data_IF_590992156459
#
_entry.id   IF_590992156459
#
_cell.length_a   1.000
_cell.length_b   1.000
_cell.length_c   1.000
_cell.angle_alpha   90.00
_cell.angle_beta   90.00
_cell.angle_gamma   90.00
#
_symmetry.space_group_name_H-M   'P 1'
#
loop_
_entity.id
_entity.type
_entity.pdbx_description
1 polymer ?
#
# COMPACT_ATOMS: atom_id res chain seq x y z
N UNK A 1 21.02 14.20 27.93
CA UNK A 1 19.98 13.82 28.46
C UNK A 1 18.29 13.90 27.74
N UNK A 2 18.11 12.83 27.15
CA UNK A 2 16.85 12.75 26.15
C UNK A 2 15.63 13.90 26.52
N UNK A 3 14.83 14.14 25.68
CA UNK A 3 14.38 13.77 24.49
C UNK A 3 13.47 14.80 23.97
N UNK A 4 12.87 14.51 22.18
CA UNK A 4 11.94 14.69 21.93
C UNK A 4 11.67 14.46 20.17
N UNK A 5 11.57 13.47 19.37
CA UNK A 5 10.86 13.37 18.55
C UNK A 5 11.27 13.73 17.16
N UNK A 6 12.08 12.87 16.71
CA UNK A 6 12.17 13.67 15.07
C UNK A 6 10.46 13.17 14.94
N UNK A 7 10.25 14.18 14.19
CA UNK A 7 8.72 13.92 13.36
C UNK A 7 8.92 12.84 12.40
N UNK A 8 8.99 11.26 12.24
CA UNK A 8 8.61 10.39 11.27
C UNK A 8 8.32 11.41 10.76
N UNK A 9 8.58 11.74 9.38
CA UNK A 9 7.76 12.17 8.03
C UNK A 9 6.40 11.30 7.92
N UNK A 10 5.44 12.21 7.53
CA UNK A 10 4.30 10.96 7.14
C UNK A 10 4.22 10.40 6.18
N UNK A 11 4.25 9.08 6.03
CA UNK A 11 4.71 7.98 4.88
C UNK A 11 3.12 7.82 4.20
N UNK A 12 3.19 7.81 2.76
CA UNK A 12 2.03 7.48 2.26
C UNK A 12 1.58 6.18 2.12
N UNK A 13 0.42 6.36 2.54
CA UNK A 13 0.59 4.84 2.60
C UNK A 13 -0.57 4.15 1.21
N UNK A 14 0.71 3.01 0.76
CA UNK A 14 -0.22 2.60 -0.49
C UNK A 14 -0.84 0.87 -0.07
N UNK A 15 -2.27 1.02 -1.04
CA UNK A 15 -2.58 -0.32 -1.42
C UNK A 15 -2.66 -0.68 -2.92
N UNK A 16 -1.91 -1.89 -3.17
CA UNK A 16 -2.46 -2.64 -4.09
C UNK A 16 -3.02 -3.75 -4.33
N UNK A 17 -3.88 -3.43 -5.74
CA UNK A 17 -5.12 -4.43 -6.27
C UNK A 17 -4.81 -4.72 -7.49
N UNK A 18 -4.16 -6.07 -7.76
CA UNK A 18 -3.86 -6.61 -8.94
C UNK A 18 -3.66 -8.22 -8.57
N UNK A 19 -4.68 -8.80 -9.52
CA UNK A 19 -4.75 -10.31 -9.57
C UNK A 19 -3.47 -10.94 -9.48
N UNK A 20 -2.24 -10.43 -10.15
CA UNK A 20 -0.74 -10.86 -10.44
C UNK A 20 -0.39 -11.45 -9.09
N UNK A 21 0.26 -12.35 -8.06
CA UNK A 21 0.77 -12.56 -6.98
C UNK A 21 2.10 -11.86 -7.16
N UNK A 22 2.98 -12.28 -8.77
CA UNK A 22 4.44 -11.49 -9.42
C UNK A 22 3.79 -10.18 -8.59
N UNK A 23 2.90 -9.25 -9.51
CA UNK A 23 3.11 -7.79 -9.65
C UNK A 23 3.16 -7.45 -8.49
N UNK A 24 2.00 -7.75 -7.90
CA UNK A 24 2.18 -7.38 -6.03
C UNK A 24 2.94 -7.33 -5.52
N UNK A 25 4.13 -8.40 -5.37
CA UNK A 25 5.34 -8.23 -4.73
C UNK A 25 6.47 -7.71 -5.45
N UNK A 26 6.80 -7.30 -6.68
CA UNK A 26 7.25 -6.32 -7.56
C UNK A 26 7.32 -5.19 -7.19
N UNK A 27 5.67 -4.67 -7.26
CA UNK A 27 5.60 -3.26 -6.80
C UNK A 27 5.56 -3.36 -5.28
N UNK A 28 5.38 -4.05 -4.55
CA UNK A 28 6.23 -3.71 -3.06
C UNK A 28 7.18 -3.87 -2.70
N UNK A 29 7.92 -4.62 -3.24
CA UNK A 29 9.58 -4.48 -3.36
C UNK A 29 10.21 -3.03 -3.84
N UNK A 30 9.56 -2.07 -4.81
CA UNK A 30 9.64 -0.69 -5.28
C UNK A 30 9.15 -0.06 -4.48
N UNK A 31 8.19 0.14 -3.63
CA UNK A 31 7.33 0.90 -3.01
C UNK A 31 8.33 1.04 -1.94
N UNK A 32 8.35 -0.19 -1.31
CA UNK A 32 8.61 0.24 0.16
C UNK A 32 10.47 0.23 -0.18
N UNK A 33 11.04 0.46 -0.93
CA UNK A 33 12.77 0.92 -1.28
C UNK A 33 12.42 2.19 -1.27
N UNK A 34 11.51 3.41 -1.04
CA UNK A 34 11.25 4.81 -0.46
C UNK A 34 10.86 4.84 0.49
N UNK A 35 12.03 4.90 1.59
CA UNK A 35 11.11 5.62 3.23
C UNK A 35 9.97 6.73 3.53
N UNK A 36 9.69 7.27 2.08
CA UNK A 36 8.96 7.93 2.08
C UNK A 36 7.08 6.86 1.80
N UNK A 37 7.32 5.95 2.12
CA UNK A 37 5.99 5.34 1.47
C UNK A 37 6.27 3.91 2.25
N UNK A 38 4.70 3.17 2.38
CA UNK A 38 4.44 2.23 3.10
C UNK A 38 3.59 1.46 2.01
N UNK A 39 3.49 -0.12 2.55
CA UNK A 39 2.46 -0.85 1.78
C UNK A 39 1.74 -0.95 2.71
N UNK A 40 0.50 -0.81 3.13
CA UNK A 40 -0.73 -0.96 3.76
C UNK A 40 -1.63 -1.99 4.12
N UNK A 41 -0.97 -2.82 2.22
CA UNK A 41 -2.04 -3.91 2.00
C UNK A 41 -1.79 -4.35 0.46
N UNK A 42 -2.21 -5.59 0.16
CA UNK A 42 -2.44 -5.84 -0.72
C UNK A 42 -3.63 -6.59 -1.27
N UNK A 43 -4.00 -6.70 -2.51
CA UNK A 43 -5.01 -7.40 -2.64
C UNK A 43 -5.01 -8.27 -4.22
N UNK A 44 -5.81 -9.27 -4.25
CA UNK A 44 -6.17 -10.20 -5.10
C UNK A 44 -7.06 -10.31 -5.74
N UNK A 45 -7.73 -9.53 -5.17
CA UNK A 45 -9.43 -9.75 -5.48
C UNK A 45 -10.26 -8.35 -5.25
N UNK A 46 -11.46 -8.04 -5.80
CA UNK A 46 -11.87 -6.31 -6.00
C UNK A 46 -12.72 -6.25 -4.24
N UNK A 47 -13.52 -7.46 -4.27
CA UNK A 47 -14.34 -7.35 -3.02
C UNK A 47 -12.87 -7.02 -1.41
N UNK A 48 -11.87 -7.90 -1.49
CA UNK A 48 -10.84 -8.18 -0.77
C UNK A 48 -10.79 -6.53 -0.51
N UNK A 49 -10.35 -5.85 -1.74
CA UNK A 49 -9.98 -4.77 -1.89
C UNK A 49 -11.14 -3.38 -1.18
N UNK A 50 -11.96 -3.87 -1.73
CA UNK A 50 -13.48 -2.72 -0.99
C UNK A 50 -13.40 -2.69 0.22
N UNK A 51 -13.37 -4.28 1.05
CA UNK A 51 -13.28 -4.50 2.18
C UNK A 51 -12.40 -3.38 3.28
N UNK A 52 -11.14 -3.78 2.57
CA UNK A 52 -10.29 -2.85 2.98
C UNK A 52 -10.12 -1.40 3.02
N UNK A 53 -10.80 -0.90 1.84
CA UNK A 53 -11.11 0.40 2.12
C UNK A 53 -12.23 1.43 2.59
N UNK A 54 -13.23 0.02 3.03
CA UNK A 54 -14.42 0.59 3.95
C UNK A 54 -13.45 0.79 5.12
N UNK A 55 -12.73 0.17 5.38
CA UNK A 55 -12.29 0.18 7.18
C UNK A 55 -11.06 1.13 6.90
N UNK A 56 -10.10 1.51 6.08
CA UNK A 56 -9.63 2.31 6.08
C UNK A 56 -9.34 2.92 4.57
N UNK A 57 -9.34 4.29 4.52
CA UNK A 57 -9.01 4.83 2.85
C UNK A 57 -7.15 4.79 2.82
N UNK A 58 -6.61 4.44 1.62
CA UNK A 58 -5.09 4.34 1.36
C UNK A 58 -4.93 6.25 0.70
N UNK A 59 -3.68 6.70 1.06
CA UNK A 59 -3.72 7.99 0.10
C UNK A 59 -2.77 7.28 -0.98
N UNK A 60 -2.86 6.25 -1.73
CA UNK A 60 -2.66 6.19 -2.94
C UNK A 60 -2.99 4.57 -3.20
N UNK A 61 -3.68 4.33 -4.12
CA UNK A 61 -3.64 3.24 -5.11
C UNK A 61 -3.23 2.47 -5.91
N UNK A 62 -2.67 1.69 -6.28
CA UNK A 62 -2.45 1.03 -7.77
C UNK A 62 -3.44 0.05 -7.38
N UNK A 63 -4.31 0.09 -9.03
CA UNK A 63 -5.34 -0.24 -9.37
C UNK A 63 -5.17 -1.50 -10.93
N UNK A 64 -4.99 -2.63 -11.19
CA UNK A 64 -5.08 -3.46 -11.90
C UNK A 64 -6.34 -3.39 -12.66
N UNK A 65 -7.41 -2.52 -13.72
CA UNK A 65 -8.00 -2.21 -13.92
C UNK A 65 -9.02 -3.45 -14.96
N UNK A 66 -7.77 -4.73 -15.59
CA UNK A 66 -8.41 -5.69 -15.89
C UNK A 66 -7.88 -6.74 -15.03
N UNK A 67 -8.35 -6.79 -14.18
CA UNK A 67 -8.97 -7.82 -12.97
C UNK A 67 -9.85 -9.10 -13.26
N UNK A 68 -10.53 -10.15 -13.23
CA UNK A 68 -11.25 -10.93 -13.74
C UNK A 68 -12.62 -10.86 -12.72
#
# INVERSE_FOLDING_TARGET
MSNAGSAKGKRYRVLIVDDSASVRRALTEIIESDPGFEVMGTAGDPYVAAERISREVPDVMILDIEMP
#
